data_IF_332077314354
#
_entry.id   IF_332077314354
#
_cell.length_a   1.000
_cell.length_b   1.000
_cell.length_c   1.000
_cell.angle_alpha   90.00
_cell.angle_beta   90.00
_cell.angle_gamma   90.00
#
_symmetry.space_group_name_H-M   'P 1'
#
loop_
_entity.id
_entity.type
_entity.pdbx_description
1 polymer ?
#
# COMPACT_ATOMS: atom_id res chain seq x y z
N UNK A 1 8.84 -6.68 7.45
CA UNK A 1 9.15 -6.79 8.69
C UNK A 1 7.71 -6.82 9.63
N UNK A 2 6.54 -6.91 8.91
CA UNK A 2 4.99 -7.13 9.27
C UNK A 2 4.90 -8.51 9.65
N UNK A 3 5.14 -9.30 8.95
CA UNK A 3 4.99 -10.54 8.16
C UNK A 3 5.95 -10.91 9.34
N UNK A 4 7.35 -10.79 9.65
CA UNK A 4 8.29 -11.64 10.70
C UNK A 4 7.53 -11.11 12.03
N UNK A 5 7.77 -9.85 12.26
CA UNK A 5 6.86 -9.52 13.27
C UNK A 5 5.75 -10.50 14.03
N UNK A 6 4.88 -10.72 13.02
CA UNK A 6 3.87 -11.57 13.53
C UNK A 6 4.15 -13.02 13.83
N UNK A 7 4.36 -13.75 12.51
CA UNK A 7 5.90 -15.09 12.93
C UNK A 7 6.07 -15.81 14.00
N UNK A 8 7.10 -14.35 14.54
CA UNK A 8 7.92 -14.52 15.45
C UNK A 8 6.98 -14.23 16.91
N UNK A 9 5.96 -13.40 17.42
CA UNK A 9 4.83 -13.38 18.02
C UNK A 9 4.14 -14.68 17.98
N UNK A 10 4.11 -15.67 17.15
CA UNK A 10 3.36 -16.64 16.82
C UNK A 10 4.51 -17.95 17.19
N UNK A 11 5.99 -17.68 17.88
CA UNK A 11 6.52 -18.59 18.19
C UNK A 11 7.87 -19.19 17.47
N UNK A 12 7.97 -18.53 15.92
CA UNK A 12 8.40 -18.46 14.60
C UNK A 12 9.81 -18.39 15.14
N UNK A 13 11.13 -19.17 14.26
CA UNK A 13 12.50 -18.05 14.18
C UNK A 13 12.18 -17.97 12.77
N UNK A 14 12.80 -16.33 12.37
CA UNK A 14 12.38 -15.64 11.17
C UNK A 14 13.98 -15.07 11.05
N UNK A 15 14.74 -15.36 9.47
CA UNK A 15 15.53 -14.58 9.12
C UNK A 15 14.38 -13.16 8.15
N UNK A 16 15.18 -11.88 8.51
CA UNK A 16 15.00 -10.96 7.66
C UNK A 16 16.02 -10.69 6.58
N UNK A 17 15.87 -10.65 4.71
CA UNK A 17 16.65 -10.24 4.38
C UNK A 17 16.44 -9.06 3.37
N UNK A 18 17.63 -7.64 3.88
CA UNK A 18 17.06 -6.64 3.11
C UNK A 18 18.07 -5.84 1.99
N UNK A 19 18.27 -5.36 1.18
CA UNK A 19 19.28 -5.42 0.49
C UNK A 19 19.31 -3.50 0.76
N UNK A 20 18.52 -2.83 1.30
CA UNK A 20 18.60 -1.54 1.42
C UNK A 20 18.96 -1.04 2.82
N UNK A 21 20.25 -0.03 2.96
CA UNK A 21 20.42 0.14 4.20
C UNK A 21 19.02 0.93 4.98
N UNK A 22 18.97 0.62 6.36
CA UNK A 22 17.94 0.79 7.31
C UNK A 22 18.09 2.19 8.03
N UNK A 23 19.81 2.64 8.01
CA UNK A 23 19.93 4.25 8.06
C UNK A 23 19.19 5.10 6.53
N UNK A 24 19.58 4.61 5.76
CA UNK A 24 18.92 5.86 4.54
C UNK A 24 17.07 5.39 4.36
N UNK A 25 17.05 4.16 5.02
CA UNK A 25 15.61 4.30 4.90
C UNK A 25 14.63 5.03 5.82
N UNK A 26 15.27 5.46 6.95
CA UNK A 26 15.05 6.21 7.62
C UNK A 26 15.54 7.22 8.14
N UNK A 27 16.42 8.15 7.25
CA UNK A 27 17.10 9.53 7.11
C UNK A 27 15.90 10.44 7.82
N UNK A 28 16.60 11.36 8.75
CA UNK A 28 15.78 12.40 8.87
C UNK A 28 14.90 13.40 7.95
N UNK A 29 13.95 14.11 7.57
CA UNK A 29 13.22 14.72 6.75
C UNK A 29 11.57 13.46 6.50
N UNK A 30 11.00 14.58 5.59
CA UNK A 30 9.27 13.88 4.49
C UNK A 30 9.85 14.44 3.50
N UNK A 31 10.37 12.83 3.07
CA UNK A 31 10.52 12.59 1.54
C UNK A 31 9.41 12.50 0.45
N UNK A 32 8.54 12.98 0.74
CA UNK A 32 7.17 13.21 0.29
C UNK A 32 6.43 11.96 0.31
N UNK A 33 6.69 10.52 0.40
CA UNK A 33 6.19 9.49 0.70
C UNK A 33 5.65 8.96 2.03
N UNK A 34 4.37 9.03 1.34
CA UNK A 34 3.05 8.17 2.55
C UNK A 34 2.36 7.32 2.26
N UNK A 35 2.13 6.40 3.26
CA UNK A 35 0.99 5.58 2.69
C UNK A 35 -0.09 5.57 4.03
N UNK A 36 -1.38 5.13 2.97
CA UNK A 36 -2.64 5.10 3.50
C UNK A 36 -2.66 3.87 4.33
N UNK A 37 -2.93 3.66 5.65
CA UNK A 37 -3.01 2.56 6.37
C UNK A 37 -4.96 2.60 6.85
N UNK A 38 -5.39 1.38 6.15
CA UNK A 38 -6.82 1.00 6.07
C UNK A 38 -7.33 0.96 7.56
N UNK A 39 -8.19 0.83 7.78
CA UNK A 39 -8.90 0.25 9.20
C UNK A 39 -8.37 -1.21 9.54
N UNK A 40 -8.69 -2.05 8.67
CA UNK A 40 -8.16 -3.33 8.96
C UNK A 40 -6.98 -3.19 9.08
N UNK A 41 -5.83 -2.85 8.31
CA UNK A 41 -4.96 -2.66 8.22
C UNK A 41 -4.12 -2.10 9.99
N UNK A 42 -4.86 -1.11 9.86
CA UNK A 42 -4.55 -0.90 11.50
C UNK A 42 -4.78 -1.61 12.56
N UNK A 43 -5.86 -2.65 12.31
CA UNK A 43 -6.17 -3.47 13.67
C UNK A 43 -5.22 -4.32 13.54
N UNK A 44 -4.43 -4.98 12.13
CA UNK A 44 -3.36 -5.69 12.32
C UNK A 44 -1.96 -5.16 13.42
N UNK A 45 -1.93 -3.79 13.04
CA UNK A 45 -0.93 -3.41 13.53
C UNK A 45 -1.43 -3.06 15.31
N UNK A 46 -2.68 -3.11 16.17
CA UNK A 46 -3.11 -3.21 17.08
C UNK A 46 -2.30 -4.40 17.57
N UNK A 47 -2.76 -5.53 16.89
CA UNK A 47 -2.66 -6.87 17.19
C UNK A 47 -1.09 -6.95 17.14
N UNK A 48 -0.51 -6.88 16.40
CA UNK A 48 1.08 -6.83 16.89
C UNK A 48 1.64 -6.25 17.40
N UNK A 49 1.21 -4.72 18.44
CA UNK A 49 1.54 -4.13 19.23
C UNK A 49 2.43 -2.78 18.90
N UNK A 50 2.46 -2.37 17.42
CA UNK A 50 2.46 -1.34 16.72
C UNK A 50 1.50 -0.26 16.74
N UNK A 51 0.67 -0.51 17.22
CA UNK A 51 -0.75 0.69 17.25
C UNK A 51 -0.33 1.94 18.08
N UNK A 52 0.37 1.58 19.30
CA UNK A 52 0.82 2.31 20.30
C UNK A 52 2.10 3.73 19.45
N UNK A 53 3.17 2.95 18.96
CA UNK A 53 4.08 3.78 18.49
C UNK A 53 3.88 4.43 17.47
N UNK A 54 2.86 3.83 16.65
CA UNK A 54 2.32 4.53 15.41
C UNK A 54 0.99 5.52 15.50
N UNK A 55 0.61 5.91 16.80
CA UNK A 55 -0.74 6.59 16.83
C UNK A 55 -0.83 8.08 16.49
N UNK A 56 0.43 8.37 17.14
CA UNK A 56 0.74 10.10 17.37
C UNK A 56 1.42 10.57 16.42
N UNK A 57 1.60 9.56 15.00
CA UNK A 57 2.24 9.53 14.17
C UNK A 57 1.98 9.79 13.16
N UNK A 58 0.20 9.18 13.01
CA UNK A 58 -0.66 9.14 11.76
C UNK A 58 -1.78 10.39 11.84
N UNK A 59 -2.04 10.82 10.88
CA UNK A 59 -3.08 11.92 10.19
C UNK A 59 -4.52 10.77 9.87
N UNK A 60 -5.26 10.75 10.82
CA UNK A 60 -6.98 10.26 10.61
C UNK A 60 -7.63 10.63 9.23
N UNK A 61 -7.70 10.01 8.40
CA UNK A 61 -8.33 10.28 7.18
C UNK A 61 -9.89 10.25 7.63
N UNK A 62 -10.46 11.44 7.86
CA UNK A 62 -11.64 11.64 8.10
C UNK A 62 -13.16 11.62 7.06
N UNK A 63 -12.89 11.71 5.85
CA UNK A 63 -13.12 12.10 4.62
C UNK A 63 -12.62 11.53 3.35
N UNK A 64 -13.23 10.34 2.74
CA UNK A 64 -12.60 10.61 1.25
C UNK A 64 -13.48 11.12 0.22
N UNK A 65 -13.08 12.79 -0.06
CA UNK A 65 -13.88 12.66 -1.39
C UNK A 65 -13.07 13.01 -2.72
N UNK A 66 -14.26 12.62 -3.60
CA UNK A 66 -14.15 12.40 -5.11
C UNK A 66 -14.49 12.87 -5.91
N UNK A 67 -13.62 13.30 -6.87
CA UNK A 67 -14.53 14.42 -8.36
C UNK A 67 -13.75 14.14 -9.10
N UNK A 68 -14.63 14.36 -10.57
CA UNK A 68 -14.71 14.32 -11.88
C UNK A 68 -14.31 16.03 -12.46
N UNK A 69 -12.94 16.29 -11.88
CA UNK A 69 -11.90 17.38 -12.20
C UNK A 69 -12.11 18.60 -11.36
N UNK A 70 -12.21 19.67 -11.32
CA UNK A 70 -12.79 20.92 -10.52
C UNK A 70 -14.57 20.85 -11.12
N UNK A 71 -15.59 19.90 -11.02
CA UNK A 71 -16.88 20.50 -12.17
C UNK A 71 -17.16 19.92 -10.47
N UNK A 72 -18.68 20.71 -10.70
CA UNK A 72 -19.53 20.34 -9.28
C UNK A 72 -19.84 18.97 -9.34
N UNK A 73 -20.07 18.66 -8.13
CA UNK A 73 -20.61 17.12 -7.86
C UNK A 73 -19.42 16.27 -7.59
N UNK A 74 -19.29 16.19 -6.05
CA UNK A 74 -18.54 15.32 -5.22
C UNK A 74 -19.43 13.97 -4.67
N UNK A 75 -18.81 13.09 -5.38
CA UNK A 75 -18.91 11.53 -3.72
C UNK A 75 -17.89 11.78 -2.57
N UNK A 76 -18.92 11.79 -1.51
CA UNK A 76 -17.80 12.27 -0.10
C UNK A 76 -18.45 10.35 0.48
N UNK A 77 -17.10 10.23 0.94
CA UNK A 77 -17.59 8.95 1.86
C UNK A 77 -17.11 9.41 3.01
N UNK A 78 -17.66 9.15 3.87
CA UNK A 78 -17.08 9.64 5.57
C UNK A 78 -17.77 8.42 6.31
N UNK A 79 -16.97 7.97 7.49
CA UNK A 79 -17.83 6.83 8.38
C UNK A 79 -18.89 7.33 9.17
N UNK A 80 -20.01 6.38 9.64
CA UNK A 80 -20.74 6.73 10.18
C UNK A 80 -20.52 7.25 11.82
N UNK A 81 -21.31 7.70 12.63
CA UNK A 81 -21.16 7.98 13.86
C UNK A 81 -20.75 7.12 14.73
N UNK A 82 -19.48 7.02 15.47
CA UNK A 82 -19.14 6.16 16.07
C UNK A 82 -17.93 4.37 15.47
N UNK A 83 -18.38 5.18 14.34
CA UNK A 83 -17.27 4.20 13.14
C UNK A 83 -15.48 4.25 13.31
N UNK A 84 -15.37 5.55 13.58
CA UNK A 84 -13.91 5.85 13.51
C UNK A 84 -13.54 6.52 12.76
N UNK A 85 -12.12 6.56 12.23
CA UNK A 85 -11.89 7.20 10.29
C UNK A 85 -11.50 6.33 10.21
N UNK A 86 -11.78 6.05 8.55
CA UNK A 86 -11.34 5.15 6.91
C UNK A 86 -10.34 4.66 7.33
N UNK A 87 -8.99 5.40 8.03
CA UNK A 87 -7.78 4.85 8.15
C UNK A 87 -7.11 5.94 8.40
N UNK A 88 -5.54 5.68 8.29
CA UNK A 88 -4.26 6.84 8.85
C UNK A 88 -3.50 7.27 7.66
N UNK A 89 -3.39 8.29 7.17
CA UNK A 89 -1.82 8.10 6.44
C UNK A 89 -0.50 8.91 7.16
N UNK A 90 0.22 8.17 7.05
CA UNK A 90 1.83 8.03 7.59
C UNK A 90 2.76 8.45 6.66
N UNK A 91 3.62 9.33 6.47
CA UNK A 91 5.18 9.41 6.39
C UNK A 91 5.60 7.86 6.63
N UNK A 92 6.49 7.68 5.26
CA UNK A 92 6.87 5.82 5.33
C UNK A 92 8.21 5.98 5.81
N UNK A 93 8.89 7.13 6.56
CA UNK A 93 10.03 6.59 7.42
C UNK A 93 9.04 7.16 8.97
N UNK A 94 7.91 7.02 9.24
CA UNK A 94 7.60 6.33 10.48
C UNK A 94 6.81 5.14 10.37
N UNK A 95 6.84 5.10 9.65
CA UNK A 95 5.87 3.18 9.24
C UNK A 95 7.39 2.12 9.64
N UNK A 96 8.52 2.70 8.95
CA UNK A 96 9.52 1.70 9.27
C UNK A 96 9.94 1.87 10.86
N UNK A 97 10.15 3.15 10.72
CA UNK A 97 10.85 2.82 12.16
C UNK A 97 10.34 2.42 13.69
N UNK A 98 8.83 2.41 13.22
CA UNK A 98 7.89 1.71 14.39
C UNK A 98 8.49 0.06 13.94
N UNK A 99 8.58 -0.49 12.85
CA UNK A 99 8.39 -1.89 12.11
C UNK A 99 9.81 -2.38 12.58
N UNK A 100 10.92 -1.37 12.40
CA UNK A 100 12.37 -1.47 12.92
C UNK A 100 12.63 -1.76 14.41
N UNK A 101 11.75 -0.74 15.13
CA UNK A 101 12.19 -0.96 16.98
C UNK A 101 10.94 -1.83 16.87
N UNK A 102 10.29 -2.32 16.57
CA UNK A 102 9.26 -4.00 17.13
C UNK A 102 9.97 -4.77 16.38
N UNK A 103 10.91 -5.01 15.39
CA UNK A 103 11.16 -6.20 15.09
C UNK A 103 12.54 -6.48 15.55
N UNK A 104 13.34 -5.46 16.22
CA UNK A 104 14.73 -5.21 17.37
C UNK A 104 14.35 -6.01 18.53
N UNK A 105 12.82 -5.84 19.14
CA UNK A 105 12.45 -6.47 20.53
C UNK A 105 11.90 -7.89 20.11
N UNK A 106 12.43 -8.37 18.79
CA UNK A 106 11.72 -10.04 18.96
C UNK A 106 12.91 -10.82 18.95
N UNK A 107 12.86 -11.11 19.84
CA UNK A 107 14.40 -11.93 19.83
C UNK A 107 14.95 -13.28 18.76
N UNK A 108 13.52 -13.94 18.11
CA UNK A 108 13.68 -14.57 17.49
C UNK A 108 13.59 -14.56 15.80
N UNK A 109 13.70 -13.00 15.92
CA UNK A 109 13.82 -12.13 14.51
C UNK A 109 15.45 -12.53 14.69
N UNK A 110 16.09 -12.65 13.26
CA UNK A 110 17.34 -12.10 12.73
C UNK A 110 17.39 -11.31 11.82
N UNK A 111 17.82 -10.32 11.59
CA UNK A 111 17.81 -9.78 10.32
C UNK A 111 18.87 -9.18 10.19
N UNK A 112 19.31 -9.21 8.95
CA UNK A 112 20.24 -9.06 7.84
C UNK A 112 19.97 -8.00 6.99
N UNK A 113 20.17 -6.64 7.04
CA UNK A 113 19.86 -5.67 6.58
C UNK A 113 20.82 -5.38 5.09
N UNK A 114 21.25 -4.43 4.32
CA UNK A 114 22.02 -4.64 3.12
C UNK A 114 22.50 -5.41 2.96
N UNK A 115 21.77 -6.82 3.18
CA UNK A 115 22.28 -7.97 2.29
C UNK A 115 21.47 -8.42 1.06
N UNK A 116 21.57 -8.84 0.37
CA UNK A 116 20.59 -9.31 -1.45
C UNK A 116 21.11 -11.27 -0.98
N UNK A 117 19.73 -11.79 -1.23
CA UNK A 117 20.09 -13.37 -1.70
C UNK A 117 20.05 -13.04 -3.07
N UNK A 118 21.61 -14.53 -3.51
CA UNK A 118 22.19 -14.78 -4.62
C UNK A 118 21.95 -15.46 -5.29
N UNK A 119 21.31 -16.50 -4.19
CA UNK A 119 20.93 -18.18 -4.56
C UNK A 119 20.07 -18.23 -3.74
N UNK A 120 19.10 -19.75 -4.12
CA UNK A 120 17.98 -19.88 -3.65
C UNK A 120 17.89 -21.15 -3.98
N UNK A 121 18.02 -22.07 -2.97
CA UNK A 121 17.56 -23.65 -3.22
C UNK A 121 16.20 -24.09 -2.44
N UNK A 122 15.37 -24.66 -2.83
CA UNK A 122 13.85 -25.40 -2.29
C UNK A 122 14.42 -26.99 -2.72
N UNK A 123 13.57 -27.78 -1.50
CA UNK A 123 13.35 -29.11 -1.72
C UNK A 123 12.38 -29.27 -0.35
N UNK A 124 11.82 -31.03 -0.46
CA UNK A 124 11.39 -31.30 0.24
C UNK A 124 11.00 -31.43 1.36
N UNK A 125 12.38 -31.25 2.19
CA UNK A 125 12.73 -30.89 3.53
C UNK A 125 13.23 -29.05 3.72
N UNK A 126 13.32 -28.31 3.03
CA UNK A 126 13.83 -27.19 3.51
C UNK A 126 14.06 -26.18 2.28
N UNK A 127 14.66 -25.41 2.61
CA UNK A 127 14.77 -24.15 1.86
C UNK A 127 16.57 -23.45 2.62
N UNK A 128 17.25 -23.26 1.41
CA UNK A 128 18.33 -22.26 1.68
C UNK A 128 18.80 -21.29 0.78
N UNK A 129 18.83 -20.29 1.56
CA UNK A 129 18.99 -19.02 0.68
C UNK A 129 20.94 -18.56 1.17
N UNK A 130 21.34 -18.33 -0.04
CA UNK A 130 22.94 -17.51 -0.13
C UNK A 130 22.52 -16.19 -0.37
N UNK A 131 23.52 -15.59 0.81
CA UNK A 131 23.75 -13.80 0.69
C UNK A 131 24.52 -13.69 -0.19
N UNK A 132 25.03 -12.20 -0.40
CA UNK A 132 26.51 -11.52 -0.94
C UNK A 132 27.44 -11.45 -1.07
N UNK A 133 27.64 -12.08 0.41
CA UNK A 133 28.55 -12.75 1.08
C UNK A 133 28.98 -13.55 1.53
N UNK A 134 28.46 -14.52 0.75
CA UNK A 134 28.48 -16.16 1.55
C UNK A 134 27.94 -16.97 2.16
N UNK A 135 27.03 -16.09 3.01
CA UNK A 135 26.25 -16.40 4.42
C UNK A 135 25.10 -17.42 3.53
N UNK A 136 25.11 -18.53 4.36
CA UNK A 136 23.75 -19.55 4.01
C UNK A 136 23.23 -19.67 5.34
N UNK A 137 21.43 -19.59 4.70
CA UNK A 137 20.53 -19.70 5.74
C UNK A 137 19.48 -20.64 5.44
N UNK A 138 19.17 -21.00 6.28
CA UNK A 138 17.85 -22.27 6.58
C UNK A 138 16.91 -22.52 6.98
N UNK A 139 15.65 -22.53 6.30
CA UNK A 139 14.79 -22.40 6.95
C UNK A 139 13.59 -23.52 6.72
N UNK A 140 12.54 -23.64 7.09
CA UNK A 140 11.44 -24.65 6.60
C UNK A 140 10.60 -23.58 5.23
N UNK A 141 10.61 -22.23 5.12
CA UNK A 141 9.63 -21.72 4.34
C UNK A 141 10.69 -20.36 3.58
N UNK A 142 10.46 -19.77 2.42
CA UNK A 142 10.89 -18.79 1.86
C UNK A 142 9.79 -17.88 1.49
N UNK A 143 9.61 -17.03 1.72
CA UNK A 143 8.32 -16.10 1.50
C UNK A 143 9.46 -15.02 0.86
N UNK A 144 8.91 -14.94 -0.19
CA UNK A 144 9.26 -13.09 -1.36
C UNK A 144 8.57 -12.03 -1.14
N UNK A 145 8.97 -11.20 -1.10
CA UNK A 145 8.77 -10.06 -0.41
C UNK A 145 9.14 -8.49 -0.94
N UNK A 146 9.85 -9.02 -2.01
CA UNK A 146 11.22 -7.72 -2.80
C UNK A 146 10.34 -7.43 -3.61
N UNK A 147 9.00 -7.01 -4.09
CA UNK A 147 8.52 -5.75 -4.49
C UNK A 147 7.98 -6.49 -6.16
N UNK A 148 7.88 -5.71 -6.86
CA UNK A 148 7.48 -5.95 -8.32
C UNK A 148 8.05 -6.62 -8.67
N UNK A 149 9.73 -6.46 -8.76
CA UNK A 149 10.51 -7.42 -9.50
C UNK A 149 11.14 -8.32 -8.77
N UNK A 150 10.54 -9.17 -7.84
CA UNK A 150 10.97 -10.64 -6.77
C UNK A 150 11.43 -11.60 -7.77
N UNK A 151 13.00 -11.28 -7.58
CA UNK A 151 13.82 -12.55 -8.33
C UNK A 151 13.55 -13.96 -7.76
N UNK A 152 12.74 -14.30 -6.64
CA UNK A 152 12.17 -15.16 -5.75
C UNK A 152 11.03 -16.00 -6.52
N UNK A 153 10.65 -14.98 -6.87
CA UNK A 153 9.11 -15.19 -7.98
C UNK A 153 9.82 -15.82 -8.98
N UNK A 154 10.68 -14.96 -9.90
CA UNK A 154 11.18 -15.29 -11.26
C UNK A 154 12.07 -16.40 -11.38
N UNK A 155 12.63 -16.74 -10.21
CA UNK A 155 13.66 -18.46 -9.68
C UNK A 155 12.59 -19.62 -9.75
N UNK A 156 11.58 -18.97 -9.17
CA UNK A 156 10.17 -20.11 -9.06
C UNK A 156 9.47 -20.70 -10.34
N UNK A 157 10.10 -19.70 -11.09
CA UNK A 157 9.24 -19.97 -12.97
C UNK A 157 7.58 -19.34 -12.82
N UNK A 158 7.53 -18.71 -11.66
CA UNK A 158 5.82 -18.11 -11.20
C UNK A 158 5.36 -17.04 -12.58
N UNK A 159 4.78 -17.62 -13.46
CA UNK A 159 4.29 -16.91 -14.31
C UNK A 159 3.54 -15.70 -14.30
N UNK A 160 4.02 -14.35 -15.21
CA UNK A 160 3.06 -12.85 -14.36
C UNK A 160 2.52 -12.10 -16.22
N UNK A 161 1.05 -12.00 -15.42
CA UNK A 161 0.48 -10.94 -16.23
C UNK A 161 0.95 -9.81 -16.13
N UNK A 162 1.58 -8.53 -17.04
CA UNK A 162 1.81 -7.08 -16.84
C UNK A 162 1.20 -6.70 -17.88
N UNK A 163 0.57 -5.68 -17.39
CA UNK A 163 0.26 -3.75 -18.17
C UNK A 163 0.92 -3.00 -17.70
N UNK A 164 1.31 -2.04 -18.72
CA UNK A 164 1.87 -0.89 -18.38
C UNK A 164 0.69 0.49 -19.13
N UNK A 165 0.70 0.73 -18.08
CA UNK A 165 -0.37 1.94 -18.11
C UNK A 165 0.08 3.48 -18.46
N UNK A 166 1.50 3.36 -19.24
CA UNK A 166 2.06 4.25 -19.74
C UNK A 166 1.84 5.81 -18.80
N UNK A 167 1.97 5.63 -17.72
CA UNK A 167 1.53 6.84 -16.49
C UNK A 167 2.74 6.47 -15.37
N UNK A 168 3.12 7.74 -14.93
CA UNK A 168 4.00 8.09 -13.80
C UNK A 168 3.27 8.31 -12.56
N UNK A 169 3.42 8.08 -11.62
CA UNK A 169 2.78 9.01 -10.26
C UNK A 169 4.55 10.40 -9.44
N UNK A 170 3.46 11.33 -9.60
CA UNK A 170 4.35 12.40 -9.24
C UNK A 170 4.31 12.68 -7.46
N UNK A 171 5.26 12.69 -6.97
CA UNK A 171 4.96 12.77 -5.53
C UNK A 171 5.67 14.01 -5.17
N UNK A 172 5.05 14.70 -4.63
CA UNK A 172 5.20 15.98 -3.48
C UNK A 172 4.64 15.85 -2.34
N UNK A 173 5.81 16.30 -1.16
CA UNK A 173 5.11 16.91 0.36
C UNK A 173 4.27 18.71 -0.22
N UNK A 174 3.40 18.71 0.33
CA UNK A 174 3.07 20.26 0.29
C UNK A 174 2.48 20.57 1.72
N UNK A 175 3.03 21.82 1.72
CA UNK A 175 2.68 22.88 3.12
C UNK A 175 1.54 23.56 2.31
N UNK A 176 0.81 23.68 3.43
CA UNK A 176 -0.58 25.03 3.07
C UNK A 176 -0.92 25.95 3.93
N UNK A 177 -1.98 26.74 3.49
CA UNK A 177 -2.48 27.71 4.73
C UNK A 177 -3.88 27.30 5.24
N UNK A 178 -4.30 26.79 4.56
CA UNK A 178 -5.84 26.00 4.95
C UNK A 178 -5.62 24.76 5.47
N UNK A 179 -6.55 23.95 6.60
CA UNK A 179 -6.18 22.66 7.45
C UNK A 179 -7.06 22.05 5.99
N UNK A 180 -6.70 20.67 6.32
CA UNK A 180 -7.13 19.79 5.17
C UNK A 180 -8.51 19.07 5.58
N UNK A 181 -8.87 19.13 7.16
CA UNK A 181 -9.66 18.68 7.74
C UNK A 181 -10.24 17.06 7.85
N UNK A 182 -8.84 16.50 7.41
CA UNK A 182 -8.76 14.72 7.44
C UNK A 182 -9.13 14.30 6.04
N UNK A 183 -9.50 15.55 5.00
CA UNK A 183 -10.21 14.90 3.79
C UNK A 183 -8.99 14.85 2.86
N UNK A 184 -8.71 13.35 2.43
CA UNK A 184 -8.19 12.41 1.24
C UNK A 184 -9.48 13.14 0.29
N UNK A 185 -8.62 13.97 -0.77
CA UNK A 185 -9.19 14.04 -2.39
C UNK A 185 -8.56 13.26 -3.23
N UNK A 186 -9.58 12.87 -3.77
CA UNK A 186 -9.26 12.03 -5.20
C UNK A 186 -9.66 12.55 -6.08
N UNK A 187 -9.13 13.69 -6.82
CA UNK A 187 -9.53 14.28 -8.12
C UNK A 187 -9.54 13.62 -9.71
N UNK A 188 -10.06 13.23 -10.64
CA UNK A 188 -9.98 12.50 -11.62
C UNK A 188 -9.87 13.23 -12.59
N UNK A 189 -8.92 12.75 -13.85
CA UNK A 189 -8.43 13.57 -14.84
C UNK A 189 -8.43 12.39 -15.83
N UNK A 190 -8.27 13.22 -16.83
CA UNK A 190 -8.06 12.10 -18.17
C UNK A 190 -6.84 11.68 -18.28
N UNK A 191 -5.47 12.21 -17.85
CA UNK A 191 -4.69 11.61 -17.66
C UNK A 191 -4.64 10.91 -16.42
N UNK A 192 -5.33 10.93 -15.46
CA UNK A 192 -5.30 9.79 -14.53
C UNK A 192 -5.80 10.58 -13.22
N UNK A 193 -5.71 10.19 -11.88
CA UNK A 193 -6.32 10.64 -10.79
C UNK A 193 -4.90 11.48 -9.77
N UNK A 194 -5.46 12.89 -9.63
CA UNK A 194 -4.60 13.87 -8.52
C UNK A 194 -5.00 13.36 -7.26
N UNK A 195 -4.70 13.09 -6.42
CA UNK A 195 -5.37 13.18 -4.96
C UNK A 195 -4.28 13.52 -4.10
N UNK A 196 -4.83 14.34 -2.89
CA UNK A 196 -4.14 15.75 -1.92
C UNK A 196 -4.19 14.73 -0.77
N UNK A 197 -3.65 14.08 -0.03
CA UNK A 197 -3.76 13.23 1.24
C UNK A 197 -3.35 13.91 2.65
N UNK A 198 -4.33 13.77 4.03
CA UNK A 198 -3.86 14.52 4.59
C UNK A 198 -2.81 13.95 5.75
N UNK A 199 -1.70 14.92 5.43
CA UNK A 199 -0.66 14.48 6.73
C UNK A 199 -1.14 15.73 8.03
N UNK A 200 -0.03 14.70 9.13
CA UNK A 200 0.24 15.47 10.27
C UNK A 200 0.78 17.15 9.97
N UNK A 201 0.23 17.96 10.71
CA UNK A 201 1.32 19.27 10.75
C UNK A 201 2.63 18.72 11.23
N UNK A 202 3.61 20.11 10.75
CA UNK A 202 4.75 19.68 11.15
C UNK A 202 4.84 20.46 12.67
N UNK A 203 6.53 20.11 13.09
CA UNK A 203 6.76 20.78 14.48
C UNK A 203 6.57 22.18 14.57
N UNK A 204 6.32 23.00 13.81
CA UNK A 204 5.84 24.41 13.64
C UNK A 204 4.52 24.92 13.56
N UNK A 205 3.98 23.36 13.23
CA UNK A 205 1.98 23.60 12.90
C UNK A 205 1.52 23.77 11.69
N UNK A 206 2.35 24.00 10.94
CA UNK A 206 2.17 24.02 9.45
C UNK A 206 1.51 23.06 8.76
N UNK A 207 -0.03 23.59 8.14
CA UNK A 207 -0.66 22.24 7.75
C UNK A 207 0.31 21.77 6.62
N UNK A 208 0.23 20.44 6.69
CA UNK A 208 1.11 19.89 5.02
C UNK A 208 -0.12 18.23 4.96
N UNK A 209 0.30 18.41 3.53
CA UNK A 209 -0.17 16.99 2.35
C UNK A 209 0.56 16.80 1.88
N UNK A 210 0.13 14.84 1.33
CA UNK A 210 1.27 14.68 0.73
C UNK A 210 0.44 14.45 -0.88
N UNK A 211 0.95 14.92 -1.74
CA UNK A 211 0.83 14.87 -3.27
C UNK A 211 1.03 13.88 -4.14
N UNK A 212 -0.44 12.98 -4.50
CA UNK A 212 0.43 11.63 -5.51
C UNK A 212 -0.57 12.20 -7.30
N UNK A 213 0.23 12.69 -8.15
CA UNK A 213 -0.40 13.15 -9.42
C UNK A 213 0.18 12.36 -10.24
N UNK A 214 -1.13 11.76 -11.15
CA UNK A 214 -0.69 10.69 -12.63
C UNK A 214 -0.51 11.73 -13.45
N UNK A 215 0.39 11.57 -14.28
CA UNK A 215 1.03 11.98 -15.82
C UNK A 215 1.35 10.82 -16.75
N UNK A 216 0.75 11.38 -18.24
CA UNK A 216 1.40 10.47 -18.89
C UNK A 216 2.94 10.64 -19.00
N UNK A 217 3.52 8.88 -19.16
CA UNK A 217 5.10 8.52 -18.92
C UNK A 217 6.07 9.23 -19.86
N UNK A 218 5.90 10.12 -20.82
CA UNK A 218 6.54 11.20 -21.58
C UNK A 218 6.26 12.59 -20.85
N UNK A 219 5.41 12.81 -19.94
CA UNK A 219 5.06 13.99 -19.44
C UNK A 219 5.73 14.50 -18.52
N UNK A 220 6.09 13.36 -17.66
CA UNK A 220 6.42 13.45 -16.21
C UNK A 220 8.07 13.59 -16.04
N UNK A 221 9.10 13.67 -16.89
CA UNK A 221 9.86 14.31 -16.94
C UNK A 221 10.18 15.45 -17.47
N UNK A 222 9.68 16.19 -17.76
CA UNK A 222 9.15 18.00 -17.82
C UNK A 222 8.53 18.46 -16.64
N UNK A 223 7.91 17.86 -15.93
CA UNK A 223 7.03 17.62 -14.67
C UNK A 223 8.25 17.97 -13.44
N UNK A 224 8.82 17.16 -13.85
CA UNK A 224 9.85 16.72 -12.91
C UNK A 224 10.99 18.17 -13.06
N UNK A 225 11.47 18.77 -14.12
CA UNK A 225 12.23 19.80 -14.43
C UNK A 225 11.17 21.26 -13.96
N UNK A 226 9.73 21.33 -13.79
CA UNK A 226 9.52 22.61 -13.76
C UNK A 226 10.18 23.33 -12.68
N UNK A 227 10.20 24.74 -12.96
CA UNK A 227 10.48 25.28 -11.36
C UNK A 227 9.74 25.10 -10.30
N UNK A 228 10.13 25.72 -9.28
CA UNK A 228 8.56 25.04 -8.26
C UNK A 228 7.70 25.74 -8.57
N UNK A 229 7.67 27.57 -8.94
CA UNK A 229 6.83 28.03 -8.76
C UNK A 229 6.06 27.76 -10.11
N UNK A 230 6.62 27.21 -11.70
CA UNK A 230 5.56 26.31 -12.19
C UNK A 230 4.84 25.15 -11.98
N UNK A 231 5.70 24.32 -11.29
CA UNK A 231 4.43 22.84 -10.90
C UNK A 231 3.64 23.47 -9.70
N UNK A 232 3.95 24.25 -8.89
CA UNK A 232 2.75 25.06 -7.80
C UNK A 232 1.25 25.42 -8.42
N UNK A 233 1.94 26.22 -9.57
CA UNK A 233 0.74 26.77 -10.01
C UNK A 233 -0.05 25.84 -11.29
N UNK A 234 0.75 24.94 -11.70
CA UNK A 234 -0.06 23.29 -12.10
C UNK A 234 -0.90 22.82 -11.09
N UNK A 235 -0.16 22.40 -9.63
CA UNK A 235 -1.03 21.99 -8.64
C UNK A 235 -2.10 22.88 -8.19
N UNK A 236 -2.16 23.95 -8.24
CA UNK A 236 -3.30 24.99 -8.00
C UNK A 236 -4.17 24.97 -8.99
N UNK A 237 -3.84 24.81 -10.13
CA UNK A 237 -5.34 24.79 -11.34
C UNK A 237 -5.52 23.48 -10.95
N UNK A 238 -5.31 22.17 -10.69
CA UNK A 238 -5.65 21.02 -10.56
C UNK A 238 -6.84 20.98 -8.67
N UNK A 239 -5.83 21.33 -8.29
CA UNK A 239 -6.73 20.84 -6.86
C UNK A 239 -8.25 22.25 -6.56
N UNK A 240 -7.43 23.59 -7.30
CA UNK A 240 -8.74 24.65 -7.02
C UNK A 240 -8.15 25.69 -5.58
N UNK A 241 -9.06 25.65 -4.84
CA UNK A 241 -8.85 26.63 -3.57
C UNK A 241 -8.86 25.61 -2.20
N UNK A 242 -9.00 24.43 -2.83
CA UNK A 242 -9.09 23.38 -1.55
C UNK A 242 -7.93 23.78 -0.35
N UNK A 243 -6.92 23.82 -0.51
CA UNK A 243 -5.58 23.90 0.47
C UNK A 243 -5.39 25.45 0.66
N UNK A 244 -6.18 26.38 -0.15
CA UNK A 244 -4.91 27.70 0.09
C UNK A 244 -3.55 27.72 -0.72
N UNK A 245 -3.07 28.91 -0.66
CA UNK A 245 -1.74 29.08 -0.76
C UNK A 245 -1.01 27.58 -0.77
N UNK A 246 0.05 27.36 -1.20
CA UNK A 246 0.88 25.92 -1.23
C UNK A 246 2.10 26.09 -1.55
N UNK A 247 3.15 25.34 -0.82
CA UNK A 247 4.59 25.57 -1.44
C UNK A 247 5.10 24.20 -1.24
N UNK A 248 6.26 24.20 -1.52
CA UNK A 248 6.95 22.72 -1.48
C UNK A 248 7.57 21.91 -0.03
N UNK A 249 6.85 21.32 0.77
CA UNK A 249 7.40 20.70 2.13
C UNK A 249 8.24 19.53 1.45
N UNK A 250 8.17 18.99 0.16
CA UNK A 250 9.64 17.67 0.28
C UNK A 250 9.69 17.66 -1.34
N UNK A 251 11.23 17.45 -2.00
CA UNK A 251 11.24 17.01 -2.82
C UNK A 251 10.79 16.49 -4.05
N UNK A 252 10.43 16.51 -5.38
CA UNK A 252 9.84 16.09 -6.16
C UNK A 252 10.17 14.76 -6.96
N UNK A 253 9.60 13.47 -6.64
CA UNK A 253 10.53 12.31 -7.23
C UNK A 253 8.60 11.65 -8.16
N UNK A 254 9.52 10.39 -8.52
CA UNK A 254 8.16 10.20 -9.41
C UNK A 254 8.45 8.85 -9.60
N UNK A 255 7.48 7.61 -9.70
CA UNK A 255 7.60 6.16 -10.19
C UNK A 255 6.59 5.70 -10.81
N UNK A 256 7.11 5.10 -11.95
CA UNK A 256 6.20 4.23 -13.02
C UNK A 256 4.99 3.41 -12.55
N UNK A 257 3.87 3.95 -13.15
CA UNK A 257 2.34 3.29 -12.74
C UNK A 257 2.15 1.97 -13.80
N UNK A 258 1.95 0.50 -13.16
CA UNK A 258 1.91 -0.52 -14.08
C UNK A 258 0.65 -1.35 -12.75
N UNK A 259 -0.27 -2.45 -13.38
CA UNK A 259 -0.33 -3.55 -13.12
C UNK A 259 0.25 -5.10 -12.96
N UNK A 260 0.34 -5.78 -12.42
CA UNK A 260 1.23 -7.06 -12.51
C UNK A 260 -0.26 -7.90 -11.25
N UNK A 261 -0.10 -9.24 -12.00
CA UNK A 261 -0.52 -9.89 -11.31
C UNK A 261 0.11 -11.92 -11.72
N UNK A 262 0.14 -12.11 -10.69
CA UNK A 262 0.95 -13.78 -10.98
C UNK A 262 -0.17 -14.96 -10.79
N UNK A 263 0.38 -16.14 -11.50
CA UNK A 263 -0.46 -17.26 -11.47
C UNK A 263 -0.59 -17.79 -10.60
N UNK A 264 0.00 -17.32 -9.74
CA UNK A 264 -0.22 -18.38 -8.43
C UNK A 264 0.90 -17.63 -7.42
N UNK A 265 0.51 -17.88 -6.28
CA UNK A 265 1.63 -16.83 -4.80
C UNK A 265 2.16 -17.86 -4.65
N UNK A 266 2.11 -19.40 -4.28
CA UNK A 266 2.69 -20.29 -3.91
C UNK A 266 3.86 -21.23 -5.01
N UNK A 267 4.25 -21.97 -4.02
CA UNK A 267 5.25 -23.08 -5.04
C UNK A 267 5.87 -23.96 -4.22
N UNK A 268 6.68 -24.86 -4.17
CA UNK A 268 7.20 -25.67 -3.13
C UNK A 268 7.87 -24.57 -1.93
N UNK A 269 7.57 -24.77 -0.84
CA UNK A 269 8.26 -23.97 0.45
C UNK A 269 8.31 -22.66 -0.21
N UNK A 270 7.50 -22.09 -0.96
CA UNK A 270 7.40 -20.67 -1.40
C UNK A 270 6.00 -20.42 -1.15
N UNK A 271 6.34 -18.80 -0.81
CA UNK A 271 4.81 -17.86 -0.58
C UNK A 271 5.77 -16.53 -0.88
N UNK A 272 4.59 -16.12 -1.58
CA UNK A 272 4.46 -14.53 -2.62
C UNK A 272 3.71 -13.88 -1.29
N UNK A 273 4.05 -12.69 -0.71
CA UNK A 273 2.93 -11.33 -0.40
C UNK A 273 3.35 -9.86 -1.23
N UNK A 274 2.51 -9.58 -0.94
CA UNK A 274 2.37 -8.17 -1.48
C UNK A 274 2.61 -7.65 -2.75
N UNK A 275 4.11 -7.02 -3.40
CA UNK A 275 3.87 -6.56 -4.54
C UNK A 275 5.23 -7.42 -5.19
N UNK A 276 5.41 -8.52 -4.70
CA UNK A 276 5.86 -9.83 -5.45
C UNK A 276 4.69 -10.34 -5.54
N UNK A 277 3.59 -10.95 -4.86
CA UNK A 277 2.42 -11.65 -5.65
C UNK A 277 1.41 -10.83 -6.73
N UNK A 278 1.30 -9.44 -6.41
CA UNK A 278 0.61 -8.81 -6.81
C UNK A 278 0.61 -7.03 -7.13
N UNK A 279 0.67 -6.42 -8.04
CA UNK A 279 1.26 -4.98 -8.09
C UNK A 279 0.13 -4.55 -8.70
N UNK A 280 -0.96 -3.24 -7.62
CA UNK A 280 -2.07 -2.55 -8.57
C UNK A 280 -1.84 -1.10 -8.66
N UNK A 281 -2.64 -0.45 -9.45
CA UNK A 281 -2.71 0.82 -9.37
C UNK A 281 -3.24 1.48 -8.52
N UNK A 282 -1.84 2.72 -7.85
CA UNK A 282 -2.28 3.04 -6.21
C UNK A 282 -3.40 3.78 -6.64
N UNK A 283 -4.53 3.59 -6.94
CA UNK A 283 -5.78 4.54 -6.77
C UNK A 283 -5.95 4.25 -5.07
N UNK A 284 -6.72 5.49 -4.60
CA UNK A 284 -6.87 5.18 -3.06
C UNK A 284 -5.68 4.16 -1.97
N UNK A 285 -4.46 4.42 -2.51
CA UNK A 285 -2.96 3.61 -1.45
C UNK A 285 -3.54 2.48 -1.50
N UNK A 286 -4.30 1.42 -1.65
CA UNK A 286 -4.38 0.35 -1.78
C UNK A 286 -3.79 -0.79 -1.61
N UNK A 287 -2.11 -0.40 -2.47
CA UNK A 287 -1.36 -1.71 -2.67
C UNK A 287 -0.42 -1.98 -1.70
N UNK A 288 -0.41 -1.18 -0.83
CA UNK A 288 0.05 -1.62 0.72
C UNK A 288 -0.66 -2.01 1.61
N UNK A 289 -1.89 -1.89 1.43
CA UNK A 289 -2.92 -2.44 2.64
C UNK A 289 -3.39 -3.88 2.32
N UNK A 290 -3.03 -4.20 0.33
CA UNK A 290 -3.35 -5.41 0.15
C UNK A 290 -2.39 -6.62 0.73
N UNK A 291 -0.90 -5.96 0.65
CA UNK A 291 0.01 -6.98 0.54
C UNK A 291 0.40 -7.17 2.76
N UNK A 292 -0.30 -6.19 3.42
CA UNK A 292 -0.37 -6.37 4.66
C UNK A 292 -1.96 -7.33 5.11
N UNK A 293 -2.55 -7.66 3.99
CA UNK A 293 -3.85 -8.62 4.42
C UNK A 293 -2.59 -9.69 3.90
N UNK A 294 -2.02 -10.04 2.86
CA UNK A 294 -1.63 -10.94 2.73
C UNK A 294 -0.84 -11.34 3.21
N UNK A 295 -0.19 -10.69 4.27
CA UNK A 295 0.69 -10.63 5.44
C UNK A 295 0.33 -11.21 6.67
N UNK A 296 -1.00 -11.03 6.91
CA UNK A 296 -2.16 -11.02 8.42
C UNK A 296 -2.48 -12.84 7.60
N UNK A 297 -3.15 -12.88 6.48
CA UNK A 297 -3.51 -14.21 6.46
C UNK A 297 -2.67 -15.49 6.64
N UNK A 298 -0.99 -15.19 5.51
CA UNK A 298 -0.31 -16.27 5.49
C UNK A 298 0.37 -16.50 7.34
N UNK A 299 0.06 -15.19 7.97
CA UNK A 299 0.83 -15.45 9.36
C UNK A 299 -0.60 -16.79 10.17
N UNK A 300 -1.84 -16.52 9.89
CA UNK A 300 -2.58 -17.20 10.40
C UNK A 300 -2.72 -18.76 10.19
N UNK A 301 -2.98 -18.58 8.29
CA UNK A 301 -2.37 -20.39 7.81
C UNK A 301 -1.01 -20.87 8.47
N UNK A 302 0.20 -20.02 8.43
CA UNK A 302 1.16 -20.99 9.27
C UNK A 302 0.46 -21.24 11.01
N UNK A 303 0.58 -20.32 11.24
CA UNK A 303 0.16 -20.59 13.15
C UNK A 303 -0.34 -21.45 13.38
N UNK A 304 -1.59 -21.62 11.97
CA UNK A 304 -3.04 -22.98 12.59
C UNK A 304 -2.19 -23.50 12.45
N UNK A 305 -1.54 -24.20 11.16
CA UNK A 305 -0.61 -25.36 10.60
C UNK A 305 0.29 -25.63 12.15
N UNK A 306 1.18 -24.54 12.01
CA UNK A 306 2.24 -24.98 13.62
C UNK A 306 1.65 -25.67 14.73
N UNK A 307 0.02 -25.06 14.92
CA UNK A 307 -0.45 -25.62 16.25
C UNK A 307 -1.01 -26.73 15.83
N UNK A 308 -1.61 -27.42 14.81
CA UNK A 308 -1.76 -28.66 14.39
C UNK A 308 -0.29 -29.52 14.27
N UNK A 309 0.82 -29.24 14.45
CA UNK A 309 2.21 -29.91 14.25
C UNK A 309 2.74 -29.82 12.89
N UNK A 310 2.25 -29.08 11.84
CA UNK A 310 2.37 -28.92 10.44
C UNK A 310 3.44 -27.88 10.26
N UNK A 311 4.34 -28.30 9.45
CA UNK A 311 5.71 -27.82 8.96
C UNK A 311 4.99 -26.04 7.73
N UNK A 312 5.16 -25.53 8.42
CA UNK A 312 5.21 -23.98 8.07
C UNK A 312 5.12 -23.96 6.43
N UNK A 313 5.99 -24.96 5.70
CA UNK A 313 6.32 -25.04 4.03
C UNK A 313 5.56 -26.11 3.32
N UNK A 314 4.42 -26.57 4.88
CA UNK A 314 3.48 -27.44 4.02
C UNK A 314 2.65 -27.10 2.92
N UNK A 315 2.69 -28.30 1.83
CA UNK A 315 1.52 -27.83 0.50
C UNK A 315 0.38 -27.46 0.85
N UNK A 316 -0.55 -28.30 2.11
CA UNK A 316 -1.67 -27.91 2.81
C UNK A 316 -1.62 -26.62 3.31
N UNK A 317 -0.66 -25.86 4.28
CA UNK A 317 -0.66 -24.76 4.58
C UNK A 317 -0.80 -23.11 3.36
N UNK A 318 -0.12 -24.03 2.30
CA UNK A 318 0.80 -22.75 1.14
C UNK A 318 -1.08 -22.80 0.71
N UNK A 319 -1.53 -24.06 0.10
CA UNK A 319 -2.35 -24.22 -0.79
C UNK A 319 -4.11 -22.90 -0.18
N UNK A 320 -4.10 -23.53 1.47
CA UNK A 320 -5.13 -22.62 2.54
C UNK A 320 -5.20 -21.02 2.23
N UNK A 321 -3.86 -20.74 2.07
CA UNK A 321 -2.90 -19.21 2.16
C UNK A 321 -3.44 -18.93 0.55
N UNK A 322 -3.27 -19.34 -0.77
CA UNK A 322 -3.28 -19.36 -1.76
C UNK A 322 -4.93 -18.82 -2.26
N UNK A 323 -5.75 -20.19 -1.83
CA UNK A 323 -6.90 -19.83 -1.89
C UNK A 323 -8.18 -18.90 -1.66
N UNK A 324 -7.13 -18.47 -0.04
CA UNK A 324 -7.66 -17.33 0.59
C UNK A 324 -7.65 -16.17 -0.25
N UNK A 325 -5.95 -16.14 -0.56
CA UNK A 325 -5.62 -14.22 -1.21
C UNK A 325 -6.21 -14.73 -2.77
N UNK A 326 -6.06 -15.39 -3.27
CA UNK A 326 -6.73 -15.79 -4.99
C UNK A 326 -8.25 -14.63 -5.04
N UNK A 327 -9.03 -15.00 -4.37
CA UNK A 327 -10.24 -14.39 -4.71
C UNK A 327 -10.35 -12.62 -4.33
N UNK A 328 -9.49 -12.28 -3.31
CA UNK A 328 -9.71 -10.97 -2.71
C UNK A 328 -8.68 -10.43 -3.63
N UNK A 329 -7.78 -10.63 -4.04
CA UNK A 329 -6.80 -9.77 -5.00
C UNK A 329 -6.64 -9.77 -6.27
N UNK A 330 -7.96 -10.98 -7.08
CA UNK A 330 -8.38 -10.53 -8.06
C UNK A 330 -9.70 -9.78 -8.04
N UNK A 331 -10.10 -9.17 -6.98
CA UNK A 331 -11.52 -8.43 -6.83
C UNK A 331 -11.02 -7.22 -6.92
N UNK A 332 -9.94 -6.78 -5.85
CA UNK A 332 -9.03 -5.67 -5.79
C UNK A 332 -8.55 -4.90 -7.46
N UNK A 333 -7.96 -6.07 -7.69
CA UNK A 333 -7.42 -6.25 -9.31
C UNK A 333 -8.16 -4.78 -10.05
N UNK A 334 -9.62 -6.06 -10.50
CA UNK A 334 -10.63 -5.91 -10.79
C UNK A 334 -11.22 -4.20 -10.52
N UNK A 335 -11.50 -4.25 -9.30
CA UNK A 335 -12.14 -2.71 -9.02
C UNK A 335 -11.35 -1.43 -9.72
N UNK A 336 -9.64 -1.62 -9.22
CA UNK A 336 -8.69 -0.76 -9.18
C UNK A 336 -8.79 -0.71 -11.24
N UNK A 337 -8.40 -1.82 -12.04
CA UNK A 337 -8.11 -1.46 -12.96
C UNK A 337 -9.91 -1.03 -14.17
N UNK A 338 -10.93 -1.64 -13.35
CA UNK A 338 -12.24 -0.96 -13.78
C UNK A 338 -12.34 0.23 -13.84
N UNK A 339 -11.86 1.28 -12.44
CA UNK A 339 -11.64 2.47 -12.56
C UNK A 339 -11.19 3.13 -12.63
N UNK A 340 -9.83 2.59 -13.12
CA UNK A 340 -8.67 3.55 -14.09
C UNK A 340 -9.19 3.65 -15.31
N UNK A 341 -9.83 2.61 -16.03
CA UNK A 341 -10.31 2.78 -17.08
C UNK A 341 -11.74 3.56 -17.29
N UNK A 342 -12.47 3.26 -16.64
CA UNK A 342 -13.60 4.80 -16.38
C UNK A 342 -13.14 5.85 -16.46
N UNK A 343 -12.18 6.58 -15.45
CA UNK A 343 -11.88 7.64 -15.43
C UNK A 343 -10.96 8.18 -16.50
N UNK A 344 -10.21 7.24 -17.16
CA UNK A 344 -9.29 7.40 -18.05
C UNK A 344 -9.96 7.80 -19.94
N UNK A 345 -10.84 7.56 -19.82
CA UNK A 345 -12.33 8.38 -21.15
C UNK A 345 -12.29 9.01 -21.04
N UNK A 346 -11.60 9.97 -22.03
CA UNK A 346 -11.53 11.24 -22.23
C UNK A 346 -12.94 11.73 -23.24
N UNK A 347 -13.76 12.90 -22.98
CA UNK A 347 -14.89 13.43 -23.70
C UNK A 347 -15.93 13.47 -22.79
N UNK A 348 -16.97 14.67 -23.50
CA UNK A 348 -18.12 14.81 -22.71
C UNK A 348 -19.17 14.42 -22.05
N UNK A 349 -19.09 12.80 -23.19
CA UNK A 349 -20.26 12.18 -23.22
C UNK A 349 -20.20 11.01 -21.86
N UNK A 350 -18.64 10.48 -21.56
CA UNK A 350 -17.78 10.22 -20.60
C UNK A 350 -17.72 10.84 -19.42
N UNK A 351 -17.90 11.89 -19.27
CA UNK A 351 -18.22 12.76 -18.41
C UNK A 351 -19.34 12.77 -17.72
N UNK A 352 -20.07 12.62 -18.97
CA UNK A 352 -21.89 12.80 -18.13
C UNK A 352 -22.28 11.42 -16.84
N UNK A 353 -21.65 10.01 -18.17
CA UNK A 353 -21.84 9.25 -17.28
C UNK A 353 -21.51 8.71 -16.30
N UNK A 354 -19.76 9.03 -16.17
CA UNK A 354 -19.08 9.43 -14.75
C UNK A 354 -20.24 9.91 -13.62
N UNK A 355 -20.48 10.93 -14.18
CA UNK A 355 -21.59 11.85 -13.24
C UNK A 355 -22.56 11.20 -12.87
N UNK A 356 -23.36 11.09 -13.44
CA UNK A 356 -24.69 9.93 -13.39
C UNK A 356 -24.40 8.84 -12.58
N UNK A 357 -23.00 7.94 -12.82
CA UNK A 357 -22.84 6.74 -11.99
C UNK A 357 -22.17 7.28 -10.60
N UNK A 358 -21.88 8.56 -10.71
CA UNK A 358 -21.13 8.93 -9.27
C UNK A 358 -22.17 9.61 -8.28
N UNK A 359 -23.35 10.61 -8.93
CA UNK A 359 -24.83 10.41 -8.57
C UNK A 359 -25.58 9.42 -8.34
N UNK A 360 -25.71 8.53 -8.92
CA UNK A 360 -25.97 6.66 -8.65
C UNK A 360 -25.22 6.36 -7.21
N UNK A 361 -24.18 6.19 -6.89
CA UNK A 361 -23.31 5.82 -6.28
C UNK A 361 -23.76 6.65 -4.18
N UNK A 362 -23.92 7.69 -4.49
CA UNK A 362 -23.87 9.15 -4.00
C UNK A 362 -25.46 8.51 -2.98
N UNK A 363 -26.19 8.11 -3.93
CA UNK A 363 -27.90 8.17 -3.59
C UNK A 363 -27.98 6.26 -3.04
N UNK A 364 -27.17 5.33 -3.63
CA UNK A 364 -27.53 4.15 -3.57
C UNK A 364 -26.67 3.53 -2.01
N UNK A 365 -26.96 4.06 -0.70
CA UNK A 365 -26.57 3.29 0.64
C UNK A 365 -26.05 2.15 0.62
N UNK A 366 -26.37 1.30 0.27
CA UNK A 366 -25.37 -0.42 0.28
C UNK A 366 -24.81 -0.09 -1.30
N UNK A 367 -24.54 0.63 -2.15
CA UNK A 367 -23.41 0.52 -2.90
C UNK A 367 -22.68 2.02 -2.24
N UNK A 368 -22.66 3.02 -2.09
CA UNK A 368 -21.55 3.62 -0.99
C UNK A 368 -21.20 2.57 0.12
N UNK A 369 -21.69 1.85 1.07
CA UNK A 369 -21.35 1.35 1.87
C UNK A 369 -20.03 0.36 1.58
N UNK A 370 -20.74 -0.33 0.20
CA UNK A 370 -19.45 -1.46 0.00
C UNK A 370 -18.12 -0.42 -0.69
N UNK A 371 -18.12 0.30 -1.13
CA UNK A 371 -17.32 1.35 -1.57
C UNK A 371 -16.51 1.61 -0.22
N UNK A 372 -16.75 1.91 1.08
CA UNK A 372 -16.70 2.62 1.80
C UNK A 372 -16.18 1.31 2.75
N UNK A 373 -16.66 -0.13 2.98
CA UNK A 373 -16.25 -1.48 3.11
C UNK A 373 -14.81 -1.75 2.64
N UNK A 374 -14.92 -1.67 1.25
CA UNK A 374 -13.48 -1.66 0.61
C UNK A 374 -11.96 -0.66 0.88
N UNK A 375 -12.86 0.48 1.03
CA UNK A 375 -11.53 1.55 1.17
C UNK A 375 -10.93 0.95 2.87
N UNK A 376 -11.96 1.04 3.50
CA UNK A 376 -11.90 0.53 5.34
C UNK A 376 -10.45 -0.97 5.42
N UNK A 377 -10.69 -1.99 3.75
CA UNK A 377 -10.25 -3.14 3.82
C UNK A 377 -11.33 -3.93 4.72
N UNK A 378 -12.28 -3.80 4.92
CA UNK A 378 -13.19 -4.74 5.54
C UNK A 378 -14.03 -5.40 5.29
N UNK A 379 -13.90 -5.05 3.71
CA UNK A 379 -14.59 -6.52 2.40
C UNK A 379 -14.25 -7.72 2.66
N UNK A 380 -14.87 -8.79 2.25
CA UNK A 380 -14.71 -10.31 2.24
C UNK A 380 -14.19 -11.20 3.76
N UNK A 381 -13.99 -12.10 3.31
CA UNK A 381 -13.68 -13.14 4.61
C UNK A 381 -11.94 -12.41 5.16
N UNK A 382 -12.01 -11.55 6.54
CA UNK A 382 -10.70 -11.30 6.88
C UNK A 382 -10.24 -12.22 7.80
N UNK A 383 -8.46 -11.98 7.66
CA UNK A 383 -7.32 -12.87 8.79
C UNK A 383 -8.13 -12.64 10.04
N UNK A 384 -8.06 -13.18 11.49
CA UNK A 384 -8.45 -12.64 12.31
C UNK A 384 -7.57 -11.09 13.36
N UNK A 385 -6.43 -11.62 12.24
CA UNK A 385 -5.51 -10.30 12.53
C UNK A 385 -5.83 -8.50 12.31
N UNK A 386 -7.04 -9.03 11.59
CA UNK A 386 -8.02 -7.45 10.87
C UNK A 386 -8.69 -7.32 11.35
N UNK A 387 -9.13 -8.41 12.01
CA UNK A 387 -10.82 -7.89 13.14
C UNK A 387 -10.16 -6.82 13.65
N UNK A 388 -11.22 -6.12 14.49
CA UNK A 388 -11.41 -4.88 15.84
C UNK A 388 -10.48 -5.76 16.38
N UNK A 389 -9.46 -5.20 17.18
CA UNK A 389 -8.71 -5.54 18.46
C UNK A 389 -9.60 -5.64 20.10
#
# INVERSE_FOLDING_TARGET
MTLAIGLARAGASVHVVDRDDPAAQTAEGFDGRASAISTASWNLFGHLGLAPLLEPKGSPIAAIAVNDALRPGKIEFRPEEGEGSLGRMFANRELRLALFDAAAKQPNIAWHPSSTVVARERGPHGVSATLSDGTVLRARLLVGAEGRQSPTREDAGIAVARWDYRHRAIIAGLAHAKPHGGVAWEIFYPAGPFALLPMLDDATGQHRSALVWTVAEDDAAGVLRMSDTAFLAEVRAKMGEVLGDIELAAPRSSYPLGFHHTARIVAERLALVGDAAHGIHPIAGQGLNLGLRDAAALIECITDGMRLGLDPGDAQVLARYERWRASDALMVALATDGLTRLFGVPGRTASLVRRIGMAGVQRMAPLKRWFMDEARGVSGTLPKLLEPV
#
